data_IF_952084331546
#
_entry.id   IF_952084331546
#
_cell.length_a   1.000
_cell.length_b   1.000
_cell.length_c   1.000
_cell.angle_alpha   90.00
_cell.angle_beta   90.00
_cell.angle_gamma   90.00
#
_symmetry.space_group_name_H-M   'P 1'
#
loop_
_entity.id
_entity.type
_entity.pdbx_description
1 polymer ?
#
# COMPACT_ATOMS: atom_id res chain seq x y z
N UNK A 1 -20.71 -58.58 10.92
CA UNK A 1 -20.23 -59.36 9.92
C UNK A 1 -20.31 -58.76 8.78
N UNK A 2 -19.22 -58.68 7.68
CA UNK A 2 -18.31 -59.69 7.69
C UNK A 2 -17.37 -58.95 6.45
N UNK A 3 -16.15 -59.05 6.61
CA UNK A 3 -15.36 -58.11 5.87
C UNK A 3 -15.09 -59.31 4.17
N UNK A 4 -15.34 -58.48 3.45
CA UNK A 4 -14.49 -58.73 2.24
C UNK A 4 -13.44 -57.91 1.47
N UNK A 5 -12.31 -58.25 1.62
CA UNK A 5 -11.18 -57.15 0.28
C UNK A 5 -11.52 -57.84 -1.03
N UNK A 6 -11.39 -56.94 -1.74
CA UNK A 6 -11.03 -57.66 -2.98
C UNK A 6 -10.02 -56.53 -4.31
N UNK A 7 -8.93 -56.54 -4.51
CA UNK A 7 -7.95 -56.02 -5.29
C UNK A 7 -8.34 -55.91 -6.97
N UNK A 8 -8.02 -54.93 -7.25
CA UNK A 8 -8.03 -55.12 -8.51
C UNK A 8 -8.06 -54.27 -10.09
N UNK A 9 -7.12 -53.69 -10.30
CA UNK A 9 -7.61 -53.04 -11.92
C UNK A 9 -7.02 -51.86 -12.58
N UNK A 10 -6.09 -51.24 -12.55
CA UNK A 10 -5.99 -49.83 -13.07
C UNK A 10 -6.65 -50.03 -14.79
N UNK A 11 -7.16 -48.64 -14.90
CA UNK A 11 -7.57 -48.59 -16.13
C UNK A 11 -7.27 -47.02 -16.16
N UNK A 12 -6.34 -46.44 -16.89
CA UNK A 12 -5.66 -45.16 -18.03
C UNK A 12 -7.06 -44.98 -18.85
N UNK A 13 -7.62 -43.80 -18.28
CA UNK A 13 -7.67 -43.23 -19.53
C UNK A 13 -7.98 -41.83 -19.36
N UNK A 14 -7.02 -41.38 -20.54
CA UNK A 14 -6.52 -40.09 -21.09
C UNK A 14 -7.73 -39.14 -21.83
N UNK A 15 -8.06 -38.31 -20.84
CA UNK A 15 -9.32 -37.76 -21.97
C UNK A 15 -8.26 -36.15 -22.32
N UNK A 16 -8.24 -36.14 -23.60
CA UNK A 16 -7.77 -35.47 -24.62
C UNK A 16 -8.72 -34.31 -24.20
N UNK A 17 -8.67 -32.77 -23.97
CA UNK A 17 -9.47 -31.51 -23.63
C UNK A 17 -8.40 -31.12 -25.05
N UNK A 18 -9.25 -30.62 -26.34
CA UNK A 18 -9.06 -29.71 -27.06
C UNK A 18 -8.88 -27.88 -26.58
N UNK A 19 -7.71 -27.32 -27.07
CA UNK A 19 -7.34 -25.96 -27.01
C UNK A 19 -8.10 -25.12 -28.24
N UNK A 20 -9.36 -24.22 -26.96
CA UNK A 20 -10.08 -23.67 -27.86
C UNK A 20 -8.88 -22.25 -27.56
N UNK A 21 -8.35 -21.46 -29.23
CA UNK A 21 -7.85 -20.49 -28.78
C UNK A 21 -8.61 -19.22 -28.26
N UNK A 22 -8.24 -18.25 -27.11
CA UNK A 22 -9.04 -16.82 -27.18
C UNK A 22 -7.52 -16.09 -27.38
N UNK A 23 -7.38 -15.52 -28.36
CA UNK A 23 -6.55 -14.48 -28.64
C UNK A 23 -7.34 -13.24 -27.29
N UNK A 24 -5.95 -13.26 -26.49
CA UNK A 24 -6.45 -12.15 -25.74
C UNK A 24 -5.84 -10.41 -26.65
N UNK A 25 -6.69 -9.62 -26.37
CA UNK A 25 -6.46 -8.31 -27.02
C UNK A 25 -6.11 -7.66 -25.63
N UNK A 26 -4.82 -7.30 -25.89
CA UNK A 26 -4.28 -6.21 -24.64
C UNK A 26 -4.56 -5.32 -25.02
N UNK A 27 -5.16 -4.70 -24.12
CA UNK A 27 -5.69 -3.22 -24.11
C UNK A 27 -4.75 -2.28 -23.40
N UNK A 28 -4.03 -1.11 -24.02
CA UNK A 28 -3.22 -0.40 -23.95
C UNK A 28 -3.74 0.85 -22.99
N UNK A 29 -3.55 1.10 -21.84
CA UNK A 29 -3.89 2.34 -21.04
C UNK A 29 -3.29 3.24 -21.83
N UNK A 30 -3.81 4.18 -21.28
CA UNK A 30 -3.49 5.74 -21.79
C UNK A 30 -2.27 6.39 -21.37
N UNK A 31 -1.79 6.60 -22.47
CA UNK A 31 -0.26 7.81 -22.35
C UNK A 31 -0.69 8.93 -21.81
N UNK A 32 -0.01 8.90 -20.76
CA UNK A 32 0.36 10.42 -20.48
C UNK A 32 1.38 11.43 -21.61
N UNK A 33 0.69 12.78 -21.70
CA UNK A 33 1.24 13.62 -22.76
C UNK A 33 2.45 14.09 -22.63
N UNK A 34 3.79 13.84 -23.36
CA UNK A 34 5.39 14.35 -23.31
C UNK A 34 5.11 15.58 -23.43
N UNK A 35 6.61 16.14 -22.45
CA UNK A 35 6.61 17.38 -22.21
C UNK A 35 7.19 18.05 -23.68
N UNK A 36 6.62 19.61 -24.16
CA UNK A 36 6.89 20.22 -25.59
C UNK A 36 8.16 20.78 -25.00
N UNK A 37 9.10 20.55 -25.52
CA UNK A 37 10.40 20.92 -25.90
C UNK A 37 10.53 22.31 -27.30
N UNK A 38 10.41 23.20 -26.24
CA UNK A 38 10.88 24.60 -27.14
C UNK A 38 11.16 25.76 -26.76
N UNK A 39 12.08 26.79 -27.08
CA UNK A 39 12.71 28.01 -25.83
C UNK A 39 12.65 29.01 -26.67
N UNK A 40 12.39 30.26 -26.01
CA UNK A 40 12.50 31.47 -26.47
C UNK A 40 13.15 32.20 -25.55
N UNK A 41 14.16 33.28 -25.94
CA UNK A 41 14.96 34.34 -24.79
C UNK A 41 14.06 35.60 -25.20
N UNK A 42 13.91 36.19 -24.34
CA UNK A 42 14.50 38.10 -23.84
C UNK A 42 13.77 39.33 -25.33
N UNK A 43 13.67 40.46 -24.92
CA UNK A 43 13.61 41.55 -25.24
C UNK A 43 12.72 42.38 -26.06
N UNK A 44 11.93 43.54 -25.39
CA UNK A 44 11.19 44.84 -26.36
C UNK A 44 9.98 45.10 -25.21
N UNK A 45 10.76 46.43 -25.13
CA UNK A 45 9.37 47.23 -24.61
C UNK A 45 8.64 48.47 -25.61
N UNK A 46 7.56 48.39 -25.07
CA UNK A 46 6.82 50.01 -24.34
C UNK A 46 5.31 49.57 -24.33
N UNK A 47 4.78 50.46 -23.14
CA UNK A 47 3.78 51.45 -23.09
C UNK A 47 2.55 51.43 -23.50
N UNK A 48 1.30 51.28 -23.11
CA UNK A 48 0.28 52.29 -22.92
C UNK A 48 -0.67 51.70 -21.89
N UNK A 49 -0.99 52.75 -20.93
CA UNK A 49 -2.06 52.48 -19.77
C UNK A 49 -3.39 52.19 -20.08
N UNK A 50 -4.22 52.41 -19.02
CA UNK A 50 -5.49 52.90 -18.72
C UNK A 50 -6.28 51.35 -18.11
N UNK A 51 -6.57 51.28 -17.09
CA UNK A 51 -7.94 50.73 -16.62
C UNK A 51 -8.82 49.81 -17.30
N UNK A 52 -9.51 48.59 -16.30
CA UNK A 52 -10.29 48.31 -16.62
C UNK A 52 -10.62 46.92 -15.40
N UNK A 53 -11.46 47.11 -14.95
CA UNK A 53 -11.87 46.48 -13.58
C UNK A 53 -11.85 45.14 -13.84
N UNK A 54 -11.41 44.08 -13.65
CA UNK A 54 -11.95 42.80 -13.74
C UNK A 54 -12.24 42.17 -11.96
N UNK A 55 -12.79 42.02 -11.49
CA UNK A 55 -12.88 41.13 -10.07
C UNK A 55 -12.31 39.53 -10.85
N UNK A 56 -11.68 39.08 -10.88
CA UNK A 56 -11.41 37.95 -10.88
C UNK A 56 -11.28 37.08 -9.78
N UNK A 57 -12.80 36.59 -9.43
CA UNK A 57 -12.88 36.00 -8.02
C UNK A 57 -11.99 34.74 -8.59
N UNK A 58 -11.25 34.61 -7.63
CA UNK A 58 -10.41 32.89 -7.41
C UNK A 58 -11.82 32.23 -8.22
N UNK A 59 -11.23 31.08 -8.91
CA UNK A 59 -11.93 29.80 -9.22
C UNK A 59 -12.22 28.71 -8.42
N UNK A 60 -13.11 28.63 -7.86
CA UNK A 60 -13.90 27.70 -6.93
C UNK A 60 -13.30 26.28 -7.31
N UNK A 61 -12.37 25.87 -8.01
CA UNK A 61 -11.89 24.18 -8.09
C UNK A 61 -11.71 23.11 -7.71
N UNK A 62 -11.98 23.71 -6.02
CA UNK A 62 -12.40 22.14 -5.41
C UNK A 62 -13.61 21.77 -4.46
N UNK A 63 -14.91 22.51 -5.12
CA UNK A 63 -16.17 22.20 -4.43
C UNK A 63 -16.58 21.04 -5.39
N UNK A 64 -16.28 19.91 -4.49
CA UNK A 64 -17.35 18.87 -4.80
C UNK A 64 -18.68 19.07 -4.49
N UNK A 65 -19.41 18.85 -5.23
CA UNK A 65 -21.09 18.63 -5.09
C UNK A 65 -21.35 17.94 -4.17
N UNK A 66 -23.13 18.53 -3.65
CA UNK A 66 -23.73 17.51 -2.65
C UNK A 66 -23.82 16.20 -2.95
N UNK A 67 -23.77 15.40 -2.31
CA UNK A 67 -24.28 13.44 -2.72
C UNK A 67 -25.32 13.46 -1.98
N UNK A 68 -26.40 13.09 -2.60
CA UNK A 68 -27.73 12.68 -1.99
C UNK A 68 -27.31 11.49 -1.46
N UNK A 69 -27.97 11.28 -0.11
CA UNK A 69 -27.78 10.35 0.72
C UNK A 69 -28.43 10.04 2.24
N UNK A 70 -29.77 8.68 1.74
CA UNK A 70 -30.02 8.27 3.10
C UNK A 70 -31.26 9.78 3.47
N UNK A 71 -31.74 10.54 2.16
CA UNK A 71 -32.96 11.51 2.43
C UNK A 71 -32.30 12.90 3.01
N UNK A 72 -30.72 12.72 2.81
CA UNK A 72 -30.17 14.27 3.27
C UNK A 72 -29.05 14.09 1.73
N UNK A 73 -28.06 14.86 2.68
CA UNK A 73 -26.44 15.30 1.72
C UNK A 73 -25.73 15.11 2.65
N UNK A 74 -24.58 14.23 1.52
CA UNK A 74 -22.97 13.85 2.37
C UNK A 74 -22.37 15.59 1.42
N UNK A 75 -21.49 16.14 2.48
CA UNK A 75 -21.20 17.64 1.62
C UNK A 75 -19.36 17.35 2.52
N UNK A 76 -18.27 17.68 1.43
CA UNK A 76 -17.17 18.09 1.39
C UNK A 76 -16.80 19.30 1.34
N UNK A 77 -16.25 19.48 2.38
CA UNK A 77 -15.63 21.62 2.71
C UNK A 77 -14.68 21.48 2.91
N UNK A 78 -13.59 22.60 2.24
CA UNK A 78 -13.08 23.00 3.01
C UNK A 78 -12.99 24.56 3.71
N UNK A 79 -13.09 24.96 4.64
CA UNK A 79 -13.20 26.64 4.95
C UNK A 79 -11.77 27.34 4.65
N UNK A 80 -11.19 27.20 5.02
CA UNK A 80 -9.62 28.17 4.50
C UNK A 80 -9.08 27.44 3.57
N UNK A 81 -8.22 27.99 3.17
CA UNK A 81 -7.55 27.55 1.57
C UNK A 81 -6.25 26.43 1.95
N UNK A 82 -5.64 26.17 3.04
CA UNK A 82 -5.04 25.06 3.05
C UNK A 82 -5.72 24.45 4.67
N UNK A 83 -6.53 24.55 5.08
CA UNK A 83 -6.88 24.02 6.17
C UNK A 83 -7.77 22.73 6.01
N UNK A 84 -8.09 21.84 7.08
CA UNK A 84 -9.17 20.72 6.94
C UNK A 84 -10.34 20.58 6.00
N UNK A 85 -9.87 19.84 5.13
CA UNK A 85 -11.95 18.88 4.72
C UNK A 85 -12.16 18.49 5.70
N UNK A 86 -13.92 18.65 5.67
CA UNK A 86 -14.44 18.38 6.38
C UNK A 86 -15.78 17.61 5.97
N UNK A 87 -15.67 16.46 6.30
CA UNK A 87 -17.36 15.42 5.72
C UNK A 87 -18.48 15.74 6.78
N UNK A 88 -19.47 16.43 6.04
CA UNK A 88 -20.80 16.83 7.17
C UNK A 88 -22.15 15.81 5.87
N UNK A 89 -23.09 15.52 7.06
CA UNK A 89 -24.46 15.21 6.46
C UNK A 89 -25.61 15.79 6.74
N UNK A 90 -26.08 16.87 6.36
CA UNK A 90 -27.33 17.82 6.28
C UNK A 90 -26.24 18.75 7.30
N UNK A 91 -24.99 19.27 7.33
CA UNK A 91 -24.26 20.22 7.75
C UNK A 91 -24.01 20.06 9.66
N UNK A 92 -24.13 18.38 10.15
CA UNK A 92 -23.34 17.69 11.10
C UNK A 92 -21.82 17.15 10.56
N UNK A 93 -20.93 17.65 11.42
CA UNK A 93 -19.94 16.91 10.76
C UNK A 93 -19.46 15.55 11.04
N UNK A 94 -19.54 14.87 10.36
CA UNK A 94 -18.89 13.42 10.57
C UNK A 94 -17.37 13.15 11.06
N UNK A 95 -16.94 13.55 10.09
CA UNK A 95 -15.08 13.31 10.23
C UNK A 95 -14.17 14.45 9.43
N UNK A 96 -12.91 15.12 9.99
CA UNK A 96 -12.42 16.03 9.08
C UNK A 96 -11.22 15.47 9.27
N UNK A 97 -10.38 15.63 8.11
CA UNK A 97 -8.67 15.33 7.93
C UNK A 97 -8.11 16.35 7.26
N UNK A 98 -6.81 16.71 6.50
CA UNK A 98 -6.27 17.60 5.49
C UNK A 98 -6.70 17.00 4.28
N UNK A 99 -7.30 15.64 4.04
CA UNK A 99 -7.74 14.75 3.00
C UNK A 99 -9.05 14.42 3.08
N UNK A 100 -9.90 14.77 2.26
CA UNK A 100 -11.22 14.37 2.91
C UNK A 100 -11.76 14.06 1.07
N UNK A 101 -11.91 12.81 0.49
CA UNK A 101 -12.14 12.64 -0.38
C UNK A 101 -13.46 11.38 -0.65
N UNK A 102 -14.43 11.47 -1.50
CA UNK A 102 -15.88 10.72 -1.72
C UNK A 102 -15.35 9.32 -2.48
N UNK A 103 -15.49 8.15 -1.92
CA UNK A 103 -15.03 7.23 -3.20
C UNK A 103 -16.66 6.54 -3.46
N UNK A 104 -17.73 6.18 -2.92
CA UNK A 104 -18.49 5.82 -3.98
C UNK A 104 -19.71 5.05 -2.53
N UNK A 105 -21.04 4.87 -2.91
CA UNK A 105 -22.26 4.75 -2.15
C UNK A 105 -22.06 2.73 -2.78
N UNK A 106 -22.45 2.09 -1.79
CA UNK A 106 -22.40 0.54 -2.01
C UNK A 106 -23.67 0.40 -1.15
N UNK A 107 -24.43 -0.90 -1.54
CA UNK A 107 -25.38 -1.94 -1.02
C UNK A 107 -25.01 -3.01 -0.26
N UNK A 108 -25.49 -2.92 1.19
CA UNK A 108 -24.72 -4.12 2.10
C UNK A 108 -26.01 -4.84 2.67
N UNK A 109 -27.10 -5.86 2.20
CA UNK A 109 -28.44 -6.10 2.25
C UNK A 109 -29.34 -5.19 2.03
N UNK A 110 -29.84 -4.67 2.72
CA UNK A 110 -30.85 -3.31 2.35
C UNK A 110 -30.35 -2.10 3.06
N UNK A 111 -29.68 -1.98 3.23
CA UNK A 111 -28.72 -0.44 3.83
C UNK A 111 -27.71 0.08 2.69
N UNK A 112 -28.20 1.23 2.04
CA UNK A 112 -27.34 2.07 1.41
C UNK A 112 -25.98 2.63 2.71
N UNK A 113 -24.66 2.47 1.68
CA UNK A 113 -23.27 2.70 2.78
C UNK A 113 -22.54 3.76 2.05
N UNK A 114 -22.34 4.87 2.43
CA UNK A 114 -21.38 6.03 1.70
C UNK A 114 -20.07 5.22 2.65
N UNK A 115 -18.74 5.11 1.61
CA UNK A 115 -17.81 4.83 1.69
C UNK A 115 -17.01 6.26 1.41
N UNK A 116 -15.77 7.06 2.71
CA UNK A 116 -15.58 7.87 2.52
C UNK A 116 -13.82 7.78 2.63
N UNK A 117 -12.63 8.26 2.11
CA UNK A 117 -11.69 8.06 2.14
C UNK A 117 -10.73 9.69 3.23
N UNK A 118 -10.41 9.49 4.60
CA UNK A 118 -9.85 10.63 5.39
C UNK A 118 -8.60 10.25 5.83
N UNK A 119 -7.77 11.00 5.62
CA UNK A 119 -5.96 10.96 6.16
C UNK A 119 -5.41 12.41 5.55
N UNK A 120 -4.54 12.08 6.47
CA UNK A 120 -3.89 13.63 6.53
C UNK A 120 -3.24 13.76 5.01
N UNK A 121 -3.26 13.39 3.85
CA UNK A 121 -2.45 13.20 2.53
C UNK A 121 -1.38 12.93 2.53
N UNK A 122 -0.68 13.10 1.22
CA UNK A 122 0.35 12.69 0.86
C UNK A 122 0.84 11.38 0.38
N UNK A 123 2.16 11.05 -0.27
CA UNK A 123 2.39 9.38 -0.84
C UNK A 123 2.49 8.49 -0.07
N UNK A 124 2.84 8.60 1.08
CA UNK A 124 3.83 7.97 1.91
C UNK A 124 2.70 6.31 2.44
N UNK A 125 1.82 7.22 2.80
CA UNK A 125 0.36 6.19 3.57
C UNK A 125 -0.91 6.59 2.88
N UNK A 126 -1.64 5.49 2.83
CA UNK A 126 -3.34 5.74 2.71
C UNK A 126 -4.29 6.59 3.49
N UNK A 127 -5.39 7.32 3.42
CA UNK A 127 -6.31 7.81 3.93
C UNK A 127 -7.22 6.17 4.46
N UNK A 128 -7.82 6.51 6.04
CA UNK A 128 -8.31 5.64 6.49
C UNK A 128 -9.68 5.33 5.84
N UNK A 129 -10.52 4.63 5.75
CA UNK A 129 -12.24 4.61 5.25
C UNK A 129 -12.81 4.78 5.94
N UNK A 130 -13.55 6.07 6.12
CA UNK A 130 -15.17 6.30 7.11
C UNK A 130 -16.12 5.24 6.34
N UNK A 131 -16.46 4.83 6.90
CA UNK A 131 -18.22 3.93 6.59
C UNK A 131 -19.14 4.56 6.98
N UNK A 132 -20.18 5.63 6.46
CA UNK A 132 -21.34 6.31 6.64
C UNK A 132 -22.72 5.45 6.61
N UNK A 133 -23.54 5.21 7.60
CA UNK A 133 -25.17 4.43 7.16
C UNK A 133 -25.55 5.14 7.89
N UNK A 134 -27.18 4.96 7.61
CA UNK A 134 -28.37 4.98 8.45
C UNK A 134 -29.11 3.73 8.46
N UNK A 135 -29.29 3.04 9.96
CA UNK A 135 -29.72 2.11 10.37
C UNK A 135 -31.20 2.23 10.05
N UNK A 136 -32.08 1.35 9.56
CA UNK A 136 -33.53 1.57 9.71
C UNK A 136 -34.31 2.70 11.12
N UNK A 137 -34.88 3.72 10.30
CA UNK A 137 -35.53 4.29 11.85
C UNK A 137 -34.71 4.99 12.14
N UNK A 138 -33.41 5.40 12.06
CA UNK A 138 -32.07 5.56 12.87
C UNK A 138 -31.56 7.27 12.85
N UNK A 139 -30.99 7.72 12.99
CA UNK A 139 -30.06 8.78 12.60
C UNK A 139 -28.48 7.93 12.03
N UNK A 140 -28.01 9.17 11.00
CA UNK A 140 -26.51 8.59 10.31
C UNK A 140 -25.59 8.37 11.24
N UNK A 141 -24.99 7.36 11.41
CA UNK A 141 -23.71 6.79 12.06
C UNK A 141 -22.59 6.54 10.89
N UNK A 142 -21.44 6.82 11.59
CA UNK A 142 -20.05 6.36 11.39
C UNK A 142 -19.46 5.13 12.07
N UNK A 143 -18.23 4.80 11.29
CA UNK A 143 -17.26 4.16 12.05
C UNK A 143 -15.92 4.77 10.83
N UNK A 144 -14.85 4.03 11.61
CA UNK A 144 -13.62 4.55 10.42
C UNK A 144 -12.68 3.16 11.13
N UNK A 145 -12.03 2.39 9.75
CA UNK A 145 -11.31 1.53 9.52
C UNK A 145 -9.98 2.40 9.05
N UNK A 146 -9.36 1.88 10.24
CA UNK A 146 -7.65 1.87 9.90
C UNK A 146 -6.53 0.99 10.40
N UNK A 147 -5.54 1.03 9.92
CA UNK A 147 -4.47 0.12 9.95
C UNK A 147 -3.14 0.41 10.38
N UNK A 148 -2.73 0.73 11.23
CA UNK A 148 -1.41 1.17 11.43
C UNK A 148 -0.74 2.25 11.26
N UNK A 149 -1.69 2.99 11.60
CA UNK A 149 -1.63 4.67 11.09
C UNK A 149 -1.02 4.83 10.30
N UNK A 150 -1.65 4.14 9.21
CA UNK A 150 -0.91 4.20 7.27
C UNK A 150 -2.56 3.93 6.59
N UNK A 151 -3.57 4.05 7.00
CA UNK A 151 -5.18 3.75 6.40
C UNK A 151 -5.40 2.84 6.62
N UNK A 152 -6.55 2.70 5.75
CA UNK A 152 -7.27 1.25 5.13
C UNK A 152 -6.81 0.46 3.90
N UNK A 153 -6.40 -0.94 3.99
CA UNK A 153 -7.29 -1.46 2.65
C UNK A 153 -7.78 -1.22 1.89
N UNK A 154 -7.65 -1.29 0.52
CA UNK A 154 -8.86 -0.78 -0.21
C UNK A 154 -10.19 -1.80 -0.08
N UNK A 155 -11.42 -1.34 0.20
CA UNK A 155 -12.65 -1.92 0.25
C UNK A 155 -13.22 -3.01 -0.56
N UNK A 156 -13.37 -4.36 -0.36
CA UNK A 156 -13.74 -5.71 -1.08
C UNK A 156 -15.41 -5.21 -0.65
N UNK A 157 -16.39 -5.29 -1.71
CA UNK A 157 -17.81 -5.31 -1.37
C UNK A 157 -18.87 -6.50 -1.93
N UNK A 158 -19.05 -6.91 -0.80
CA UNK A 158 -20.42 -8.26 -0.84
C UNK A 158 -21.49 -7.73 -0.82
N UNK A 159 -22.18 -9.23 -0.60
CA UNK A 159 -24.15 -8.19 -0.51
C UNK A 159 -23.95 -7.84 0.88
N UNK A 160 -23.55 -8.82 2.08
CA UNK A 160 -23.69 -8.69 2.95
C UNK A 160 -22.68 -8.49 4.04
N UNK A 161 -21.23 -7.93 3.41
CA UNK A 161 -20.50 -7.52 4.31
C UNK A 161 -19.45 -6.15 3.37
N UNK A 162 -18.77 -5.48 4.21
CA UNK A 162 -17.13 -5.10 3.20
C UNK A 162 -16.39 -5.86 3.85
N UNK A 163 -15.33 -5.62 3.45
CA UNK A 163 -14.13 -6.68 3.74
C UNK A 163 -12.88 -6.00 3.89
N UNK A 164 -12.03 -5.93 4.54
CA UNK A 164 -10.54 -4.95 4.39
C UNK A 164 -9.81 -6.24 4.69
N UNK A 165 -8.61 -6.15 3.70
CA UNK A 165 -8.08 -7.47 3.72
C UNK A 165 -6.20 -6.69 3.95
N UNK A 166 -5.63 -6.97 5.03
CA UNK A 166 -4.48 -5.93 5.69
C UNK A 166 -3.32 -6.41 4.25
N UNK A 167 -2.68 -5.05 4.41
CA UNK A 167 -1.33 -5.43 3.44
C UNK A 167 -0.44 -5.94 4.46
N UNK A 168 0.00 -7.08 4.38
CA UNK A 168 0.67 -8.06 4.85
C UNK A 168 2.50 -7.42 4.90
N UNK A 169 3.15 -7.27 5.50
CA UNK A 169 4.24 -7.11 5.43
C UNK A 169 5.19 -8.43 5.97
N UNK A 170 6.73 -8.63 5.64
CA UNK A 170 7.10 -9.74 6.31
C UNK A 170 7.26 -10.15 7.45
N UNK A 171 6.80 -11.54 7.58
CA UNK A 171 6.87 -11.81 8.89
C UNK A 171 5.34 -11.23 10.01
N UNK A 172 4.49 -10.30 9.24
CA UNK A 172 3.37 -9.45 9.83
C UNK A 172 2.15 -10.57 9.82
N UNK A 173 1.48 -10.74 10.84
CA UNK A 173 0.13 -11.24 11.39
C UNK A 173 -0.69 -10.36 11.38
N UNK A 174 -2.09 -9.89 10.46
CA UNK A 174 -3.09 -8.63 11.04
C UNK A 174 -3.98 -9.54 11.06
N UNK A 175 -5.54 -8.65 11.53
CA UNK A 175 -6.44 -9.22 10.99
C UNK A 175 -6.97 -8.58 9.90
N UNK A 176 -7.86 -9.87 9.12
CA UNK A 176 -8.69 -9.08 8.18
C UNK A 176 -9.86 -8.52 8.86
N UNK A 177 -10.23 -7.83 8.14
CA UNK A 177 -11.59 -7.05 9.16
C UNK A 177 -13.07 -6.86 8.07
N UNK A 178 -14.28 -7.26 8.71
CA UNK A 178 -15.19 -6.93 7.99
C UNK A 178 -16.04 -5.91 8.74
N UNK A 179 -17.05 -5.17 8.22
CA UNK A 179 -18.20 -4.77 8.70
C UNK A 179 -19.55 -4.91 8.06
N UNK A 180 -20.35 -4.96 8.71
CA UNK A 180 -22.14 -5.07 8.53
C UNK A 180 -22.62 -4.22 8.84
N UNK A 181 -23.93 -3.95 8.59
CA UNK A 181 -25.05 -2.97 9.10
C UNK A 181 -25.17 -3.37 10.60
N UNK A 182 -25.22 -5.05 10.35
CA UNK A 182 -26.08 -5.73 12.00
C UNK A 182 -24.94 -5.56 13.16
N UNK A 183 -23.49 -6.51 12.72
CA UNK A 183 -22.31 -6.62 13.37
C UNK A 183 -21.16 -5.42 13.43
N UNK A 184 -21.18 -4.21 12.60
CA UNK A 184 -20.46 -3.36 12.99
C UNK A 184 -19.33 -3.78 12.62
N UNK A 185 -18.08 -3.60 12.81
CA UNK A 185 -16.82 -3.64 12.16
C UNK A 185 -15.99 -4.73 13.14
N UNK A 186 -15.60 -5.50 12.22
CA UNK A 186 -15.40 -7.12 13.32
C UNK A 186 -14.24 -7.76 12.80
N UNK A 187 -13.52 -9.00 13.33
CA UNK A 187 -12.79 -9.28 12.43
C UNK A 187 -13.51 -10.64 12.14
N UNK A 188 -12.79 -10.63 10.53
CA UNK A 188 -12.97 -12.08 10.14
C UNK A 188 -11.90 -13.40 10.26
N UNK A 189 -10.98 -12.74 10.59
CA UNK A 189 -9.82 -13.76 10.77
C UNK A 189 -8.71 -13.36 10.71
N UNK A 190 -7.12 -14.01 11.22
CA UNK A 190 -5.95 -13.37 11.07
C UNK A 190 -5.40 -13.85 9.53
N UNK A 191 -4.91 -13.01 9.19
CA UNK A 191 -3.83 -13.35 7.88
C UNK A 191 -2.56 -13.02 8.25
N UNK A 192 -1.68 -13.96 7.06
CA UNK A 192 0.17 -13.84 7.53
C UNK A 192 0.30 -13.83 6.57
N UNK A 193 1.52 -13.20 6.33
CA UNK A 193 2.31 -12.79 4.97
C UNK A 193 2.98 -14.35 4.40
N UNK A 194 2.85 -14.72 3.39
CA UNK A 194 3.05 -15.58 2.88
C UNK A 194 3.87 -15.41 1.50
N UNK A 195 5.29 -15.56 1.79
CA UNK A 195 6.11 -15.84 0.07
C UNK A 195 5.57 -16.52 -0.95
N UNK A 196 5.55 -16.22 -1.98
CA UNK A 196 5.70 -17.10 -3.55
C UNK A 196 6.28 -18.41 -3.36
N UNK A 197 5.63 -19.17 -3.33
CA UNK A 197 5.47 -20.61 -2.93
C UNK A 197 6.45 -21.80 -4.31
N UNK A 198 7.96 -21.97 -4.13
CA UNK A 198 8.09 -22.74 -4.73
C UNK A 198 9.56 -21.99 -5.24
N UNK A 199 9.41 -20.56 -5.04
CA UNK A 199 10.68 -20.00 -5.43
C UNK A 199 11.96 -20.12 -4.88
N UNK A 200 13.18 -19.90 -5.44
CA UNK A 200 14.75 -20.31 -4.55
C UNK A 200 15.39 -19.19 -5.02
N UNK A 201 16.72 -19.66 -4.85
CA UNK A 201 17.63 -18.19 -4.61
C UNK A 201 17.56 -17.96 -6.84
N UNK A 202 17.93 -18.84 -7.38
CA UNK A 202 17.84 -18.66 -8.58
C UNK A 202 17.19 -18.23 -9.78
N UNK A 203 15.99 -17.72 -8.44
CA UNK A 203 14.49 -16.91 -9.43
C UNK A 203 14.78 -15.47 -8.93
N UNK A 204 15.74 -14.97 -8.33
CA UNK A 204 16.18 -13.74 -7.25
C UNK A 204 16.89 -12.79 -8.46
N UNK A 205 15.57 -12.15 -9.09
CA UNK A 205 16.31 -11.18 -10.36
C UNK A 205 16.15 -9.43 -9.52
N UNK A 206 16.70 -8.78 -9.48
CA UNK A 206 16.73 -7.08 -8.49
C UNK A 206 16.24 -6.19 -9.50
N UNK A 207 16.52 -6.45 -11.11
CA UNK A 207 16.07 -5.88 -12.02
C UNK A 207 14.52 -5.43 -12.09
N UNK A 208 13.77 -6.50 -11.74
CA UNK A 208 12.36 -6.83 -11.59
C UNK A 208 12.16 -5.55 -10.57
N UNK A 209 12.32 -5.63 -9.17
CA UNK A 209 12.24 -4.65 -8.19
C UNK A 209 12.36 -3.47 -8.37
N UNK A 210 11.03 -2.96 -7.78
CA UNK A 210 10.82 -1.23 -7.53
C UNK A 210 11.63 -1.08 -6.09
N UNK A 211 11.52 -1.77 -5.40
CA UNK A 211 11.96 -1.57 -3.74
C UNK A 211 12.62 -3.09 -3.65
N UNK A 212 13.51 -2.77 -2.54
CA UNK A 212 14.69 -3.94 -1.95
C UNK A 212 13.47 -5.18 -0.69
N UNK A 213 12.32 -4.43 -0.61
CA UNK A 213 11.41 -5.62 0.42
C UNK A 213 10.95 -6.51 -0.86
N UNK A 214 10.67 -6.43 -2.25
CA UNK A 214 9.77 -6.73 -2.70
C UNK A 214 11.03 -8.33 -2.64
N UNK A 215 12.25 -8.36 -2.30
CA UNK A 215 12.77 -9.42 -2.28
C UNK A 215 12.52 -10.60 -1.29
N UNK A 216 11.72 -10.09 -0.49
CA UNK A 216 10.56 -10.76 0.38
C UNK A 216 9.91 -11.72 -0.52
N UNK A 217 9.33 -11.49 -1.29
CA UNK A 217 8.17 -12.00 -1.83
C UNK A 217 9.04 -13.45 -2.79
N UNK A 218 10.35 -13.48 -2.54
CA UNK A 218 10.92 -15.19 -3.07
C UNK A 218 11.43 -15.87 -1.24
N UNK A 219 10.56 -17.10 -1.61
CA UNK A 219 10.42 -17.94 -0.63
C UNK A 219 11.87 -17.86 0.01
N UNK A 220 13.18 -18.02 -0.86
CA UNK A 220 14.58 -18.76 0.15
C UNK A 220 14.53 -17.39 0.76
N UNK A 221 14.68 -16.54 0.19
CA UNK A 221 14.96 -15.31 0.72
C UNK A 221 14.23 -14.61 1.72
N UNK A 222 12.74 -14.97 1.92
CA UNK A 222 11.90 -14.82 3.48
C UNK A 222 12.94 -15.66 4.50
N UNK A 223 13.19 -17.22 3.67
CA UNK A 223 13.31 -18.40 4.78
C UNK A 223 14.87 -17.99 5.47
N UNK A 224 15.40 -17.32 4.44
CA UNK A 224 17.15 -16.76 5.13
C UNK A 224 16.59 -15.79 6.31
N UNK A 225 15.83 -15.04 5.59
CA UNK A 225 15.62 -13.31 6.58
C UNK A 225 14.96 -14.18 7.64
N UNK A 226 14.16 -15.06 8.03
CA UNK A 226 12.95 -15.29 9.03
C UNK A 226 14.13 -16.07 10.15
N UNK A 227 15.23 -16.69 9.51
CA UNK A 227 16.07 -17.48 10.33
C UNK A 227 16.84 -16.71 11.02
N UNK A 228 16.74 -15.60 10.15
CA UNK A 228 18.60 -14.75 11.18
C UNK A 228 17.88 -13.64 12.21
N UNK A 229 16.42 -12.82 11.52
CA UNK A 229 15.35 -11.96 12.17
C UNK A 229 14.47 -12.71 13.22
N UNK A 230 13.84 -13.84 13.63
CA UNK A 230 12.90 -13.87 14.11
C UNK A 230 11.78 -13.05 13.83
N UNK A 231 11.29 -12.29 15.38
CA UNK A 231 10.64 -12.14 15.82
C UNK A 231 10.47 -10.41 15.30
N UNK A 232 11.95 -9.95 14.63
CA UNK A 232 12.45 -8.54 14.13
C UNK A 232 12.09 -8.41 13.12
N UNK A 233 11.71 -9.43 11.76
CA UNK A 233 11.59 -9.71 11.18
C UNK A 233 10.21 -8.27 10.83
N UNK A 234 8.85 -8.20 11.04
CA UNK A 234 8.05 -7.12 10.95
C UNK A 234 8.33 -6.06 10.79
N UNK A 235 9.37 -5.43 12.01
CA UNK A 235 9.88 -3.99 12.30
C UNK A 235 11.33 -3.86 11.33
N UNK A 236 11.60 -4.96 10.81
CA UNK A 236 12.84 -4.79 9.68
C UNK A 236 12.18 -4.19 8.13
N UNK A 237 11.05 -5.23 8.10
CA UNK A 237 10.53 -4.64 6.56
C UNK A 237 9.79 -2.89 6.99
N UNK A 238 8.90 -2.53 8.01
CA UNK A 238 8.55 -1.39 8.19
C UNK A 238 9.71 -0.20 8.01
N UNK A 239 11.25 -0.73 8.58
CA UNK A 239 12.04 -0.20 8.34
C UNK A 239 12.21 0.00 6.49
N UNK A 240 12.20 -0.80 5.80
CA UNK A 240 12.77 -0.93 4.20
C UNK A 240 11.15 -0.31 3.52
N UNK A 241 10.31 -0.07 4.21
CA UNK A 241 9.57 0.48 3.30
C UNK A 241 9.04 1.51 2.19
N UNK A 242 10.00 2.60 2.92
CA UNK A 242 9.91 4.07 1.75
C UNK A 242 11.56 3.73 1.14
N UNK A 243 11.46 3.31 0.23
CA UNK A 243 12.79 2.99 -0.53
C UNK A 243 12.60 3.81 -1.80
N UNK A 244 14.15 3.12 -2.38
CA UNK A 244 14.14 3.25 -4.02
C UNK A 244 14.71 2.15 -4.60
N UNK A 245 14.68 2.13 -5.95
CA UNK A 245 15.37 0.69 -6.10
C UNK A 245 16.76 0.20 -5.65
N UNK A 246 17.05 -1.18 -6.00
CA UNK A 246 18.24 -1.64 -5.92
C UNK A 246 19.60 -1.07 -6.50
N UNK A 247 20.62 -1.21 -5.52
CA UNK A 247 21.75 -0.67 -6.05
C UNK A 247 22.59 -2.11 -6.23
N UNK A 248 23.76 -2.71 -6.64
CA UNK A 248 24.71 -3.55 -7.20
C UNK A 248 25.87 -3.52 -6.60
N UNK A 249 26.38 -4.72 -5.67
CA UNK A 249 27.60 -4.47 -5.29
C UNK A 249 29.00 -5.13 -6.06
N UNK A 250 30.48 -5.32 -6.06
CA UNK A 250 31.27 -6.06 -6.86
C UNK A 250 31.10 -7.40 -7.04
N UNK A 251 30.67 -8.03 -5.95
CA UNK A 251 30.23 -9.22 -5.76
C UNK A 251 28.83 -9.97 -6.48
N UNK A 252 28.06 -9.12 -7.20
CA UNK A 252 27.02 -9.61 -7.69
C UNK A 252 26.04 -8.96 -6.51
N UNK A 253 25.95 -9.16 -5.14
CA UNK A 253 24.86 -9.47 -4.13
C UNK A 253 24.39 -7.62 -4.69
N UNK A 254 23.19 -7.06 -4.19
CA UNK A 254 22.34 -6.47 -4.23
C UNK A 254 21.82 -5.30 -3.21
N UNK A 255 21.38 -4.56 -2.89
CA UNK A 255 21.00 -3.76 -2.19
C UNK A 255 20.04 -2.12 -1.54
N UNK A 256 19.83 -2.06 -0.99
CA UNK A 256 19.09 -0.84 -0.65
C UNK A 256 18.77 -0.32 0.58
N UNK A 257 18.93 1.02 1.28
CA UNK A 257 18.08 1.34 2.24
C UNK A 257 16.59 1.77 2.02
N UNK A 258 16.57 1.79 3.20
CA UNK A 258 14.55 2.23 3.39
C UNK A 258 14.27 2.80 4.49
N UNK A 259 13.36 3.63 4.91
CA UNK A 259 13.14 4.27 6.07
C UNK A 259 11.29 3.52 6.23
N UNK A 260 11.13 4.08 7.83
CA UNK A 260 9.45 4.15 8.20
C UNK A 260 8.97 5.25 8.07
N UNK A 261 7.94 4.66 7.30
CA UNK A 261 6.92 5.84 6.80
C UNK A 261 6.85 6.93 7.92
N UNK A 262 6.90 8.26 7.41
CA UNK A 262 6.41 9.20 8.54
C UNK A 262 7.73 9.46 9.44
N UNK A 263 8.58 8.59 9.61
CA UNK A 263 10.02 8.52 10.65
C UNK A 263 11.49 8.54 9.89
N UNK A 264 11.33 9.11 8.48
CA UNK A 264 12.56 8.66 7.87
C UNK A 264 13.73 9.52 9.01
N UNK A 265 15.00 8.77 8.97
CA UNK A 265 16.33 9.33 9.95
C UNK A 265 15.94 8.55 11.35
N UNK A 266 14.81 8.63 11.60
CA UNK A 266 14.63 7.72 13.10
C UNK A 266 15.06 5.73 13.15
N UNK A 267 14.51 5.15 12.38
CA UNK A 267 14.36 3.84 12.35
C UNK A 267 14.94 3.37 11.18
N UNK A 268 15.74 3.90 10.27
CA UNK A 268 16.42 3.46 8.75
C UNK A 268 16.69 2.10 8.67
N UNK A 269 16.19 1.52 7.72
CA UNK A 269 16.62 -0.10 7.50
C UNK A 269 17.80 0.03 5.98
N UNK A 270 18.49 -1.15 6.59
CA UNK A 270 19.20 -1.38 5.30
C UNK A 270 19.17 -2.79 5.03
N UNK A 271 19.32 -3.30 3.61
CA UNK A 271 19.20 -4.80 3.07
C UNK A 271 19.91 -4.99 2.17
N UNK A 272 21.09 -6.19 2.55
CA UNK A 272 21.60 -6.78 1.28
C UNK A 272 21.08 -7.90 1.27
N UNK A 273 21.04 -8.73 -0.50
CA UNK A 273 21.36 -10.12 -0.68
C UNK A 273 22.17 -10.66 -1.51
N UNK A 274 22.43 -11.55 -1.20
CA UNK A 274 23.91 -11.67 -1.96
C UNK A 274 23.08 -13.74 -2.16
N UNK A 275 22.71 -13.51 -3.63
CA UNK A 275 22.36 -14.52 -4.50
C UNK A 275 23.19 -15.51 -4.48
N UNK A 276 24.38 -15.62 -5.00
CA UNK A 276 25.33 -15.84 -5.19
C UNK A 276 25.78 -17.26 -4.02
N UNK A 277 25.98 -16.64 -3.04
CA UNK A 277 25.77 -16.89 -1.75
C UNK A 277 25.30 -17.39 -1.27
N UNK A 278 23.84 -17.07 -1.40
CA UNK A 278 22.17 -17.56 -0.69
C UNK A 278 22.27 -16.99 0.94
N UNK A 279 23.03 -15.65 1.03
CA UNK A 279 23.16 -15.12 2.11
C UNK A 279 21.82 -13.51 2.25
N UNK A 280 21.65 -13.41 3.33
CA UNK A 280 21.11 -12.12 3.43
C UNK A 280 21.80 -11.28 4.62
N UNK A 281 21.76 -10.14 4.84
CA UNK A 281 22.03 -8.70 5.48
C UNK A 281 21.38 -7.93 5.93
N UNK A 282 21.27 -7.66 6.96
CA UNK A 282 20.11 -6.23 7.30
C UNK A 282 21.09 -5.66 8.50
N UNK A 283 20.51 -4.53 8.44
CA UNK A 283 20.99 -3.64 9.66
C UNK A 283 20.10 -2.76 9.49
N UNK A 284 19.25 -2.38 11.20
CA UNK A 284 18.84 -0.60 11.28
C UNK A 284 19.46 -0.02 12.38
N UNK A 285 19.19 1.42 12.36
CA UNK A 285 19.26 2.54 13.53
C UNK A 285 19.26 1.67 14.09
N UNK A 286 20.07 1.62 15.87
CA UNK A 286 19.62 1.37 16.87
C UNK A 286 19.31 2.23 17.59
N UNK A 287 18.56 2.35 18.75
CA UNK A 287 18.28 3.52 19.74
C UNK A 287 19.38 3.99 20.58
N UNK A 288 20.82 3.51 20.76
CA UNK A 288 21.96 3.79 21.47
C UNK A 288 23.19 4.21 20.44
N UNK A 289 22.81 4.26 19.13
CA UNK A 289 23.69 4.89 18.16
C UNK A 289 24.63 3.99 17.54
N UNK A 290 24.56 2.20 18.29
CA UNK A 290 24.79 1.41 17.29
C UNK A 290 24.02 0.97 16.72
N UNK A 291 24.03 0.70 15.40
CA UNK A 291 22.98 -0.05 14.60
C UNK A 291 22.86 -1.43 14.98
N UNK A 292 21.78 -1.78 14.63
CA UNK A 292 20.92 -3.62 15.24
C UNK A 292 21.83 -3.52 13.92
N UNK A 293 22.41 -5.10 13.51
CA UNK A 293 22.80 -5.46 12.63
C UNK A 293 22.65 -7.15 12.36
N UNK A 294 22.03 -7.65 11.80
CA UNK A 294 22.08 -9.33 11.57
C UNK A 294 22.66 -9.80 9.91
N UNK A 295 23.71 -10.62 10.17
CA UNK A 295 24.56 -10.87 10.93
C UNK A 295 25.39 -9.72 12.07
N UNK A 296 25.89 -10.23 12.80
CA UNK A 296 27.13 -9.00 13.40
C UNK A 296 27.50 -7.77 11.90
N UNK A 297 27.86 -7.35 11.89
CA UNK A 297 28.47 -6.39 11.20
C UNK A 297 30.31 -6.77 10.53
N UNK A 298 30.70 -7.39 11.39
CA UNK A 298 32.21 -7.84 11.54
C UNK A 298 32.30 -9.19 10.60
N UNK A 299 30.76 -9.97 10.69
CA UNK A 299 31.08 -11.26 9.96
C UNK A 299 30.37 -10.69 8.22
N UNK A 300 30.43 -9.77 7.74
CA UNK A 300 29.88 -9.22 6.16
C UNK A 300 30.93 -9.55 5.73
N UNK A 301 30.72 -9.68 4.43
CA UNK A 301 31.57 -9.04 3.12
C UNK A 301 31.88 -8.07 2.76
N UNK A 302 33.13 -7.44 2.56
CA UNK A 302 33.86 -6.21 2.43
C UNK A 302 33.31 -5.07 1.22
N UNK A 303 32.61 -5.49 0.34
CA UNK A 303 31.90 -4.95 -0.48
C UNK A 303 30.57 -4.59 0.43
N UNK A 304 29.96 -5.84 0.86
CA UNK A 304 28.25 -4.92 1.56
C UNK A 304 28.55 -4.56 2.70
N UNK A 305 29.80 -4.87 3.42
CA UNK A 305 29.54 -3.76 4.68
C UNK A 305 30.08 -1.77 3.94
N UNK A 306 31.25 -1.94 2.79
CA UNK A 306 31.52 -1.09 1.85
C UNK A 306 29.84 -0.60 1.76
N UNK A 307 29.19 -0.75 1.27
CA UNK A 307 28.07 -0.39 0.84
C UNK A 307 27.31 0.51 1.69
N UNK A 308 27.07 -0.54 2.90
CA UNK A 308 26.22 -0.09 4.09
C UNK A 308 26.72 0.95 4.69
N UNK A 309 28.05 1.14 5.38
CA UNK A 309 28.88 2.49 5.74
C UNK A 309 28.69 3.11 4.63
N UNK A 310 28.67 3.28 3.42
CA UNK A 310 28.24 4.69 2.39
C UNK A 310 26.85 5.06 2.43
N UNK A 311 26.08 4.32 2.47
CA UNK A 311 24.70 4.26 2.61
C UNK A 311 23.81 5.03 4.12
N UNK A 312 25.05 4.75 4.72
CA UNK A 312 24.76 5.54 6.49
C UNK A 312 26.01 7.26 6.25
N UNK A 313 26.58 7.18 5.00
CA UNK A 313 26.98 8.57 5.17
C UNK A 313 26.53 9.30 4.41
N UNK A 314 25.34 9.45 3.99
CA UNK A 314 24.01 10.04 3.39
C UNK A 314 23.41 10.63 4.51
#
# INVERSE_FOLDING_TARGET
MTRSLLAGACALAAILLAVSGATAQSQTAPQAPAPSDQPAADQGAADQGASSTSDAAPADEDKQAPIPFEGGQLTITQPEQDGEKMLAYDGKQLASNYDVSFDRIVKIGDVNVALVDVGDGGNQCGPAKVIVWKPKDGEIRTTTVEQDECGAPPAAVSDDAIYFVPFLLPGATKPALQWSPTEGLTTSGNLTYTPEPGTDWKDVDSSKYDNIIDAFHNEAVYKAAQALLGDNMPDMATSLLVGGGTEKTASGAFYATGCVPHDCGGNDGFMAVDPVKHKVYFARRGQNGEPDAWPPVKDWPVDIKKAYDDAKGN
#
